data_IF_783920801945
#
_entry.id   IF_783920801945
#
_cell.length_a   1.000
_cell.length_b   1.000
_cell.length_c   1.000
_cell.angle_alpha   90.00
_cell.angle_beta   90.00
_cell.angle_gamma   90.00
#
_symmetry.space_group_name_H-M   'P 1'
#
loop_
_entity.id
_entity.type
_entity.pdbx_description
1 polymer ?
#
# COMPACT_ATOMS: atom_id res chain seq x y z
N UNK A 1 -28.03 -15.57 -3.92
CA UNK A 1 -27.31 -14.47 -4.13
C UNK A 1 -27.85 -13.70 -3.48
N UNK A 2 -27.68 -13.40 -2.30
CA UNK A 2 -27.68 -12.54 -1.35
C UNK A 2 -27.00 -11.11 -2.31
N UNK A 3 -27.80 -9.96 -2.59
CA UNK A 3 -27.07 -8.59 -2.73
C UNK A 3 -27.02 -8.12 -2.03
N UNK A 4 -26.20 -8.10 -1.10
CA UNK A 4 -25.55 -6.88 -0.28
C UNK A 4 -26.00 -5.38 -0.02
N UNK A 5 -26.97 -5.35 0.34
CA UNK A 5 -27.64 -3.43 -0.22
C UNK A 5 -26.44 -3.05 0.45
N UNK A 6 -26.27 -1.91 -0.67
CA UNK A 6 -25.25 -0.76 0.11
C UNK A 6 -25.18 -0.43 0.79
N UNK A 7 -24.53 -0.60 1.95
CA UNK A 7 -24.30 0.41 2.93
C UNK A 7 -24.75 1.68 2.71
N UNK A 8 -25.57 2.68 3.46
CA UNK A 8 -25.75 4.05 3.16
C UNK A 8 -23.91 4.54 3.61
N UNK A 9 -24.11 5.48 2.77
CA UNK A 9 -22.54 6.07 3.09
C UNK A 9 -22.27 6.85 3.83
N UNK A 10 -21.58 6.23 4.88
CA UNK A 10 -21.43 6.71 6.38
C UNK A 10 -20.62 8.02 6.68
N UNK A 11 -20.08 8.66 5.34
CA UNK A 11 -19.31 9.67 5.21
C UNK A 11 -19.65 11.09 5.24
N UNK A 12 -19.50 12.03 5.72
CA UNK A 12 -20.18 13.76 5.34
C UNK A 12 -19.57 14.06 4.02
N UNK A 13 -20.19 14.78 3.01
CA UNK A 13 -19.57 15.35 1.71
C UNK A 13 -18.63 15.94 2.19
N UNK A 14 -18.47 17.28 2.81
CA UNK A 14 -17.34 17.84 3.54
C UNK A 14 -16.00 17.11 3.99
N UNK A 15 -16.21 15.52 4.37
CA UNK A 15 -15.03 14.92 4.35
C UNK A 15 -14.33 14.62 3.41
N UNK A 16 -15.25 14.11 1.96
CA UNK A 16 -15.00 13.32 0.96
C UNK A 16 -14.23 14.07 0.29
N UNK A 17 -14.45 15.42 0.16
CA UNK A 17 -14.60 16.76 -0.47
C UNK A 17 -12.72 16.97 -0.14
N UNK A 18 -12.41 17.12 0.98
CA UNK A 18 -11.55 16.99 1.89
C UNK A 18 -10.53 16.19 1.66
N UNK A 19 -10.41 14.65 1.44
CA UNK A 19 -9.40 13.87 1.13
C UNK A 19 -9.51 13.50 -0.29
N UNK A 20 -10.38 13.90 -1.13
CA UNK A 20 -10.07 14.15 -2.72
C UNK A 20 -9.34 15.03 -2.86
N UNK A 21 -9.48 16.12 -2.38
CA UNK A 21 -8.38 17.22 -2.36
C UNK A 21 -7.04 16.90 -2.03
N UNK A 22 -6.97 16.67 -1.05
CA UNK A 22 -5.60 16.53 -0.14
C UNK A 22 -4.76 15.28 -0.93
N UNK A 23 -5.71 14.14 -1.43
CA UNK A 23 -5.10 12.80 -2.17
C UNK A 23 -5.21 13.45 -3.87
N UNK A 24 -5.76 14.14 -4.74
CA UNK A 24 -5.47 14.95 -5.61
C UNK A 24 -4.10 15.35 -5.60
N UNK A 25 -3.80 16.64 -4.29
CA UNK A 25 -2.57 17.64 -4.06
C UNK A 25 -1.43 16.22 -4.35
N UNK A 26 -0.92 15.19 -3.71
CA UNK A 26 -0.37 14.49 -3.61
C UNK A 26 0.05 13.52 -4.49
N UNK A 27 -1.27 13.29 -5.26
CA UNK A 27 -0.72 12.18 -6.75
C UNK A 27 -0.34 13.32 -7.82
N UNK A 28 -0.57 14.10 -8.20
CA UNK A 28 0.13 15.72 -9.02
C UNK A 28 1.34 16.20 -8.49
N UNK A 29 1.64 15.63 -7.44
CA UNK A 29 3.16 16.33 -7.39
C UNK A 29 4.44 15.12 -6.97
N UNK A 30 3.98 13.82 -7.22
CA UNK A 30 4.72 12.98 -6.94
C UNK A 30 5.02 12.39 -5.79
N UNK A 31 4.04 12.79 -4.91
CA UNK A 31 3.62 12.25 -3.26
C UNK A 31 5.69 13.47 -2.90
N UNK A 32 5.68 14.43 -3.75
CA UNK A 32 7.20 15.32 -3.21
C UNK A 32 8.19 14.34 -2.84
N UNK A 33 8.41 13.32 -3.69
CA UNK A 33 9.64 11.98 -3.73
C UNK A 33 10.35 12.56 -5.13
N UNK A 34 11.72 12.09 -4.37
CA UNK A 34 12.79 12.84 -5.34
C UNK A 34 12.61 12.43 -7.08
N UNK A 35 12.41 10.83 -6.67
CA UNK A 35 11.79 9.73 -8.04
C UNK A 35 11.15 8.87 -7.70
N UNK A 36 10.41 8.39 -8.76
CA UNK A 36 9.64 7.41 -8.86
C UNK A 36 11.01 6.24 -8.27
N UNK A 37 9.79 5.66 -7.35
CA UNK A 37 10.91 4.23 -6.91
C UNK A 37 11.57 4.24 -5.26
N UNK A 38 11.66 5.87 -5.16
CA UNK A 38 12.48 6.17 -3.86
C UNK A 38 12.80 5.37 -2.77
N UNK A 39 11.48 5.28 -2.62
CA UNK A 39 10.88 4.58 -1.25
C UNK A 39 11.35 3.03 -1.25
N UNK A 40 11.65 2.42 -2.41
CA UNK A 40 12.23 1.31 -2.66
C UNK A 40 14.09 1.50 -2.68
N UNK A 41 13.87 2.50 -2.99
CA UNK A 41 15.69 2.53 -3.02
C UNK A 41 16.37 3.08 -1.42
N UNK A 42 15.30 3.72 -0.63
CA UNK A 42 15.52 3.59 0.52
C UNK A 42 14.97 2.64 1.42
N UNK A 43 14.49 1.35 1.14
CA UNK A 43 13.97 0.59 2.02
C UNK A 43 15.44 -0.42 1.83
N UNK A 44 16.00 -0.45 0.21
CA UNK A 44 16.97 -1.17 0.27
C UNK A 44 18.57 -0.86 0.79
N UNK A 45 18.40 0.45 1.11
CA UNK A 45 19.56 1.07 1.36
C UNK A 45 19.78 1.43 2.76
N UNK A 46 18.61 1.60 3.37
CA UNK A 46 18.34 1.81 4.51
C UNK A 46 18.53 0.38 5.69
N UNK A 47 19.92 0.15 6.34
CA UNK A 47 20.23 -0.87 7.87
C UNK A 47 18.63 -0.53 8.69
N UNK A 48 18.64 0.62 8.88
CA UNK A 48 17.43 1.12 10.23
C UNK A 48 16.17 0.45 9.41
N UNK A 49 15.68 0.66 8.46
CA UNK A 49 14.41 0.06 7.96
C UNK A 49 14.28 -1.62 7.56
N UNK A 50 15.45 -1.95 7.42
CA UNK A 50 15.73 -3.46 7.27
C UNK A 50 15.46 -4.15 8.45
N UNK A 51 16.00 -3.55 9.78
CA UNK A 51 16.20 -4.40 11.10
C UNK A 51 14.82 -4.34 11.41
N UNK A 52 13.78 -3.35 10.98
CA UNK A 52 12.24 -3.52 11.59
C UNK A 52 11.38 -4.71 11.38
N UNK A 53 11.21 -5.23 12.67
CA UNK A 53 10.44 -6.65 12.20
C UNK A 53 8.74 -6.21 11.49
N UNK A 54 8.49 -6.23 10.37
CA UNK A 54 7.20 -6.02 9.59
C UNK A 54 6.66 -7.40 8.90
N UNK A 55 5.66 -7.05 8.94
CA UNK A 55 4.44 -7.91 7.49
C UNK A 55 3.80 -7.41 6.72
N UNK A 56 3.96 -7.71 5.12
CA UNK A 56 3.74 -7.11 4.06
C UNK A 56 2.00 -8.15 4.24
N UNK A 57 0.70 -7.38 4.32
CA UNK A 57 -0.82 -7.99 4.15
C UNK A 57 -1.35 -7.15 2.76
N UNK A 58 -1.07 -7.90 2.11
CA UNK A 58 -1.92 -7.61 0.93
C UNK A 58 -3.08 -7.97 0.23
N UNK A 59 -4.04 -7.70 -0.12
CA UNK A 59 -5.18 -8.69 -1.38
C UNK A 59 -4.70 -8.68 -2.61
N UNK A 60 -5.18 -10.22 -3.22
CA UNK A 60 -4.61 -10.56 -3.76
C UNK A 60 -5.17 -9.93 -5.14
N UNK A 61 -6.50 -9.43 -5.13
CA UNK A 61 -7.31 -8.33 -5.52
C UNK A 61 -7.75 -6.78 -5.36
N UNK A 62 -7.04 -6.86 -4.59
CA UNK A 62 -6.68 -4.97 -4.96
C UNK A 62 -6.35 -4.16 -6.04
N UNK A 63 -7.03 -3.58 -6.80
CA UNK A 63 -6.64 -2.87 -8.11
C UNK A 63 -6.43 -1.33 -7.73
N UNK A 64 -6.38 -0.86 -6.59
CA UNK A 64 -6.26 0.33 -6.17
C UNK A 64 -4.30 0.37 -5.90
N UNK A 65 -4.03 -0.13 -5.15
CA UNK A 65 -2.37 -0.92 -4.50
C UNK A 65 -2.37 -1.98 -5.43
N UNK A 66 -1.55 -2.19 -6.78
CA UNK A 66 -1.43 -3.51 -6.58
C UNK A 66 -0.34 -4.83 -6.63
N UNK A 67 -0.53 -5.82 -5.94
CA UNK A 67 0.01 -6.60 -5.31
C UNK A 67 1.32 -6.25 -6.11
N UNK A 68 1.97 -5.95 -7.18
CA UNK A 68 3.11 -6.08 -7.86
C UNK A 68 3.86 -5.25 -6.82
N UNK A 69 3.78 -3.89 -6.17
CA UNK A 69 4.33 -2.95 -5.38
C UNK A 69 4.55 -3.63 -3.72
N UNK A 70 3.92 -4.54 -3.41
CA UNK A 70 4.04 -5.40 -2.21
C UNK A 70 4.62 -6.24 -2.23
N UNK A 71 4.76 -7.01 -3.64
CA UNK A 71 5.91 -8.16 -4.40
C UNK A 71 7.12 -7.52 -4.15
N UNK A 72 7.06 -6.34 -4.83
CA UNK A 72 8.77 -5.47 -5.06
C UNK A 72 9.24 -5.35 -3.72
N UNK A 73 8.42 -4.76 -3.00
CA UNK A 73 8.74 -4.21 -1.54
C UNK A 73 9.37 -5.81 -1.26
N UNK A 74 8.34 -6.72 -0.99
CA UNK A 74 9.41 -7.66 -0.20
C UNK A 74 10.12 -8.22 -0.62
N UNK A 75 10.49 -8.44 -1.59
CA UNK A 75 11.79 -8.71 -2.33
C UNK A 75 12.83 -7.71 -2.00
N UNK A 76 13.13 -6.76 -1.42
CA UNK A 76 13.72 -5.89 -1.19
C UNK A 76 14.09 -5.83 0.32
N UNK A 77 12.62 -5.64 0.92
CA UNK A 77 13.03 -5.80 2.12
C UNK A 77 13.30 -7.16 2.64
N UNK A 78 14.78 -7.93 3.10
CA UNK A 78 15.27 -9.36 3.35
C UNK A 78 14.28 -9.53 4.82
N UNK A 79 12.58 -9.48 4.67
CA UNK A 79 12.02 -9.97 6.23
C UNK A 79 12.19 -11.74 5.74
N UNK A 80 12.76 -12.00 6.44
CA UNK A 80 13.54 -13.51 6.81
C UNK A 80 12.21 -14.41 6.47
N UNK A 81 11.11 -14.09 7.31
CA UNK A 81 9.97 -15.21 7.87
C UNK A 81 8.55 -14.96 7.02
N UNK A 82 8.29 -14.91 6.06
CA UNK A 82 6.75 -15.24 5.91
C UNK A 82 6.57 -16.56 5.57
N UNK A 83 5.99 -18.05 6.19
CA UNK A 83 5.55 -19.01 6.28
C UNK A 83 5.13 -18.86 4.44
N UNK A 84 5.09 -19.34 3.49
CA UNK A 84 4.42 -19.85 2.30
C UNK A 84 2.98 -20.71 2.97
N UNK A 85 1.70 -20.73 3.15
CA UNK A 85 0.64 -20.88 3.44
C UNK A 85 0.94 -22.25 2.01
N UNK A 86 0.68 -23.45 3.18
CA UNK A 86 0.57 -24.47 2.67
C UNK A 86 -0.09 -24.78 1.03
N UNK A 87 0.05 -24.87 -0.06
CA UNK A 87 -0.74 -25.79 -1.04
C UNK A 87 -1.45 -26.11 0.04
N UNK A 88 -3.03 -26.25 -0.15
CA UNK A 88 -3.96 -27.17 -0.57
C UNK A 88 -4.53 -27.15 -2.16
#
# INVERSE_FOLDING_TARGET
METLAPCPSQHDPTELIAGAQIATHFFVNGCFTPAEGALLELSSASSSLASIPCAIIHGRHDVICTPKAAYDLQANHLISHVSQPASQ
#
